data_IF_230739755001
#
_entry.id   IF_230739755001
#
_cell.length_a   1.000
_cell.length_b   1.000
_cell.length_c   1.000
_cell.angle_alpha   90.00
_cell.angle_beta   90.00
_cell.angle_gamma   90.00
#
_symmetry.space_group_name_H-M   'P 1'
#
loop_
_entity.id
_entity.type
_entity.pdbx_description
1 polymer ?
#
# COMPACT_ATOMS: atom_id res chain seq x y z
N UNK A 1 18.38 10.87 1.02
CA UNK A 1 16.60 11.32 0.33
C UNK A 1 15.82 10.56 1.24
N UNK A 2 15.60 9.05 0.46
CA UNK A 2 14.68 8.39 0.50
C UNK A 2 14.64 7.99 2.10
N UNK A 3 14.92 7.74 2.73
CA UNK A 3 15.04 7.05 3.97
C UNK A 3 13.93 7.93 4.88
N UNK A 4 13.67 9.43 4.68
CA UNK A 4 12.75 10.12 5.62
C UNK A 4 11.69 9.90 4.68
N UNK A 5 11.43 9.25 3.65
CA UNK A 5 9.43 9.42 2.87
C UNK A 5 9.70 7.48 3.72
N UNK A 6 10.66 6.35 3.73
CA UNK A 6 10.27 5.17 3.88
C UNK A 6 10.01 5.09 5.32
N UNK A 7 10.46 6.00 6.32
CA UNK A 7 10.43 6.12 7.96
C UNK A 7 8.59 6.32 7.85
N UNK A 8 8.46 7.47 7.06
CA UNK A 8 6.93 8.38 7.07
C UNK A 8 5.81 7.04 6.75
N UNK A 9 6.47 6.23 5.57
CA UNK A 9 5.59 5.14 5.29
C UNK A 9 4.98 3.79 6.26
N UNK A 10 6.73 3.86 7.17
CA UNK A 10 6.36 2.73 7.95
C UNK A 10 5.84 3.28 9.70
N UNK A 11 5.73 4.06 9.77
CA UNK A 11 5.03 5.43 10.36
C UNK A 11 3.19 5.16 10.19
N UNK A 12 3.38 5.45 8.75
CA UNK A 12 1.84 5.47 8.74
C UNK A 12 1.29 3.49 8.70
N UNK A 13 2.17 2.70 8.20
CA UNK A 13 1.98 1.20 8.48
C UNK A 13 1.73 1.18 9.90
N UNK A 14 2.27 1.79 10.66
CA UNK A 14 2.39 1.35 11.92
C UNK A 14 1.24 1.96 13.18
N UNK A 15 0.64 2.82 12.37
CA UNK A 15 -0.35 3.37 13.23
C UNK A 15 -1.85 2.46 13.12
N UNK A 16 -1.91 1.47 13.99
CA UNK A 16 -2.71 0.62 14.18
C UNK A 16 -4.27 0.92 13.85
N UNK A 17 -4.51 2.58 13.44
CA UNK A 17 -5.49 2.85 12.95
C UNK A 17 -6.10 1.73 11.77
N UNK A 18 -5.13 2.16 11.00
CA UNK A 18 -6.11 0.94 9.39
C UNK A 18 -6.04 -0.42 9.37
N UNK A 19 -5.34 -0.85 10.57
CA UNK A 19 -5.23 -2.71 11.06
C UNK A 19 -6.34 -2.53 12.20
N UNK A 20 -6.70 -1.89 12.50
CA UNK A 20 -7.96 -2.27 13.91
C UNK A 20 -8.98 -3.05 13.07
N UNK A 21 -9.30 -4.00 13.32
CA UNK A 21 -10.56 -4.51 12.97
C UNK A 21 -11.77 -3.93 13.46
N UNK A 22 -11.81 -2.84 14.07
CA UNK A 22 -12.63 -2.11 14.91
C UNK A 22 -12.95 -0.65 13.66
N UNK A 23 -12.37 -0.41 13.27
CA UNK A 23 -12.75 -0.08 11.96
C UNK A 23 -13.38 -0.60 10.68
N UNK A 24 -12.93 -1.55 10.68
CA UNK A 24 -13.24 -2.29 9.74
C UNK A 24 -14.38 -3.31 10.16
N UNK A 25 -14.64 -2.99 10.92
CA UNK A 25 -16.71 -3.20 11.38
C UNK A 25 -18.00 -2.36 11.29
N UNK A 26 -16.78 -0.86 11.03
CA UNK A 26 -18.10 -0.23 11.77
C UNK A 26 -17.97 0.50 10.26
N UNK A 27 -17.22 0.57 9.41
CA UNK A 27 -17.05 1.34 7.92
C UNK A 27 -16.94 -0.09 7.09
N UNK A 28 -18.32 -0.93 6.29
CA UNK A 28 -18.73 -1.61 5.24
C UNK A 28 -17.81 -1.04 3.87
N UNK A 29 -16.52 -0.73 4.23
CA UNK A 29 -15.54 -0.54 3.00
C UNK A 29 -14.41 -1.78 3.42
N UNK A 30 -14.52 -2.19 2.88
CA UNK A 30 -13.44 -3.17 1.63
C UNK A 30 -12.13 -2.80 1.54
N UNK A 31 -11.84 -1.70 2.32
CA UNK A 31 -10.36 -1.56 1.62
C UNK A 31 -9.03 -2.54 2.21
N UNK A 32 -9.12 -3.79 2.09
CA UNK A 32 -8.27 -4.63 2.54
C UNK A 32 -7.65 -4.64 0.80
N UNK A 33 -6.43 -3.99 0.91
CA UNK A 33 -5.63 -3.94 -0.30
C UNK A 33 -5.93 -5.39 -1.17
N UNK A 34 -6.61 -5.31 -2.94
CA UNK A 34 -6.80 -6.65 -3.15
C UNK A 34 -5.57 -7.35 -3.82
N UNK A 35 -4.64 -7.05 -3.36
CA UNK A 35 -3.27 -7.12 -4.36
C UNK A 35 -2.22 -7.95 -2.95
N UNK A 36 -1.55 -8.44 -3.03
CA UNK A 36 -0.68 -9.11 -1.98
C UNK A 36 0.63 -8.82 -2.86
N UNK A 37 1.85 -8.20 -2.16
CA UNK A 37 1.57 -7.63 -0.65
C UNK A 37 0.21 -5.98 -1.10
N UNK A 38 0.47 -5.93 0.01
CA UNK A 38 -0.78 -4.61 0.13
C UNK A 38 -0.24 -3.11 -0.66
N UNK A 39 -0.99 -2.66 -0.98
CA UNK A 39 -0.38 -1.07 -1.92
C UNK A 39 0.77 -0.33 -1.26
N UNK A 40 0.48 -0.75 -0.12
CA UNK A 40 1.32 0.50 0.61
C UNK A 40 3.04 -0.01 0.87
N UNK A 41 2.50 -1.26 1.29
CA UNK A 41 3.71 -2.28 1.62
C UNK A 41 4.78 -2.58 0.13
N UNK A 42 3.50 -2.34 -1.14
CA UNK A 42 4.59 -2.35 -2.44
C UNK A 42 5.04 -1.00 -2.87
N UNK A 43 4.22 0.14 -2.73
CA UNK A 43 4.61 1.22 -2.48
C UNK A 43 6.19 1.38 -2.01
N UNK A 44 6.41 0.79 -0.47
CA UNK A 44 7.49 1.07 0.03
C UNK A 44 8.41 0.42 -0.32
N UNK A 45 8.19 -0.97 -0.70
CA UNK A 45 9.51 -1.61 -1.41
C UNK A 45 10.19 -1.52 -2.57
N UNK A 46 8.77 -0.73 -3.88
CA UNK A 46 9.18 -0.07 -5.14
C UNK A 46 9.83 1.28 -4.80
N UNK A 47 9.35 1.83 -3.51
CA UNK A 47 10.45 3.37 -3.48
C UNK A 47 12.00 2.62 -2.68
N UNK A 48 12.29 1.71 -2.01
CA UNK A 48 12.93 0.87 -1.29
C UNK A 48 14.08 0.95 -3.09
N UNK A 49 13.52 -0.13 -3.49
CA UNK A 49 14.55 -0.36 -4.97
C UNK A 49 14.36 0.54 -6.11
N UNK A 50 13.83 1.12 -6.18
CA UNK A 50 14.06 1.98 -7.75
C UNK A 50 13.97 3.23 -7.23
N UNK A 51 13.98 3.77 -6.17
CA UNK A 51 14.09 5.20 -5.74
C UNK A 51 12.40 5.59 -6.00
N UNK A 52 12.40 7.04 -4.70
CA UNK A 52 11.27 8.09 -4.92
C UNK A 52 10.05 7.72 -5.91
N UNK A 53 10.49 8.55 -6.97
CA UNK A 53 9.74 8.99 -8.39
C UNK A 53 9.30 7.85 -8.99
N UNK A 54 10.30 6.56 -9.28
CA UNK A 54 9.73 5.64 -10.01
C UNK A 54 8.92 4.69 -8.87
N UNK A 55 9.06 4.55 -7.84
CA UNK A 55 8.25 3.78 -6.79
C UNK A 55 7.21 4.31 -6.38
N UNK A 56 7.00 5.57 -6.27
CA UNK A 56 5.62 6.45 -6.10
C UNK A 56 4.57 5.99 -7.27
N UNK A 57 5.36 6.60 -8.65
CA UNK A 57 4.52 6.11 -10.13
C UNK A 57 4.43 4.10 -10.16
N UNK A 58 5.06 3.70 -9.32
CA UNK A 58 4.56 2.05 -9.49
C UNK A 58 3.16 1.60 -8.48
N UNK A 59 3.98 2.62 -7.26
CA UNK A 59 2.43 2.20 -6.38
C UNK A 59 0.78 3.07 -6.81
N UNK A 60 0.98 4.44 -6.99
CA UNK A 60 0.04 4.98 -7.83
C UNK A 60 -0.75 3.95 -9.13
N UNK A 61 0.09 3.75 -9.55
CA UNK A 61 -0.60 2.93 -10.80
C UNK A 61 -1.52 1.79 -10.40
N UNK A 62 -0.78 1.03 -8.61
CA UNK A 62 -1.34 -0.23 -8.25
C UNK A 62 -3.03 0.52 -7.18
N UNK A 63 -2.62 1.23 -6.64
CA UNK A 63 -3.89 1.98 -6.41
C UNK A 63 -4.66 2.08 -7.25
N UNK A 64 -4.85 2.58 -7.97
CA UNK A 64 -5.58 3.31 -9.42
C UNK A 64 -6.15 1.15 -9.70
N UNK A 65 -5.55 0.45 -9.81
CA UNK A 65 -6.36 -1.07 -10.38
C UNK A 65 -6.89 -1.40 -8.89
N UNK A 66 -6.38 -0.93 -7.78
CA UNK A 66 -7.58 -1.29 -6.38
C UNK A 66 -8.95 -0.98 -6.54
N UNK A 67 -9.64 -1.18 -7.19
CA UNK A 67 -10.81 -1.40 -7.08
C UNK A 67 -11.57 -2.62 -7.00
N UNK A 68 -13.11 -2.07 -6.33
CA UNK A 68 -13.92 -3.00 -5.70
C UNK A 68 -14.04 -4.58 -6.94
N UNK A 69 -13.74 -3.87 -8.15
CA UNK A 69 -14.42 -4.63 -9.42
C UNK A 69 -12.96 -5.83 -9.86
N UNK A 70 -12.05 -5.53 -9.34
CA UNK A 70 -10.88 -6.32 -9.57
C UNK A 70 -10.61 -7.45 -8.43
N UNK A 71 -10.38 -8.72 -9.33
CA UNK A 71 -9.86 -9.83 -8.55
C UNK A 71 -9.54 -9.60 -7.80
N UNK A 72 -8.09 -9.01 -7.71
CA UNK A 72 -6.79 -8.72 -7.00
C UNK A 72 -5.86 -10.09 -7.19
N UNK A 73 -5.08 -9.91 -6.50
CA UNK A 73 -4.08 -11.38 -6.52
C UNK A 73 -2.56 -11.13 -5.87
N UNK A 74 -1.66 -11.76 -6.21
CA UNK A 74 0.14 -12.11 -5.87
C UNK A 74 0.88 -11.12 -7.05
N UNK A 75 1.05 -9.61 -6.82
CA UNK A 75 1.74 -9.04 -7.38
C UNK A 75 3.00 -8.44 -6.98
N UNK A 76 4.12 -9.09 -7.00
CA UNK A 76 5.53 -8.89 -6.26
C UNK A 76 5.80 -7.31 -7.05
N UNK A 77 6.91 -6.86 -6.57
CA UNK A 77 7.34 -5.62 -6.88
C UNK A 77 8.68 -6.56 -8.34
N UNK A 78 8.81 -6.20 -9.29
CA UNK A 78 9.43 -6.64 -10.09
C UNK A 78 11.10 -6.18 -9.85
#
# INVERSE_FOLDING_TARGET
MKKLILRLIRGYQKTKIFRSSFLKSLFLTDASCRFNPTCSEYTYRAIEKYGIAKGTLLGLKRIIRCHPWNKGGYDPIP
#
